data_IF_348402002011
#
_entry.id   IF_348402002011
#
_cell.length_a   1.000
_cell.length_b   1.000
_cell.length_c   1.000
_cell.angle_alpha   90.00
_cell.angle_beta   90.00
_cell.angle_gamma   90.00
#
_symmetry.space_group_name_H-M   'P 1'
#
loop_
_entity.id
_entity.type
_entity.pdbx_description
1 polymer ?
#
# COMPACT_ATOMS: atom_id res chain seq x y z
N UNK A 1 15.67 22.50 4.85
CA UNK A 1 15.99 21.81 4.36
C UNK A 1 14.89 21.25 3.94
N UNK A 2 15.06 20.85 2.25
CA UNK A 2 13.68 20.98 1.59
C UNK A 2 13.25 19.42 1.68
N UNK A 3 11.96 18.74 1.97
CA UNK A 3 11.15 17.55 1.83
C UNK A 3 11.27 17.38 0.73
N UNK A 4 11.35 15.91 0.48
CA UNK A 4 10.70 15.52 -0.88
C UNK A 4 9.55 14.41 -0.62
N UNK A 5 8.45 14.30 -1.17
CA UNK A 5 7.18 13.71 -0.90
C UNK A 5 6.49 13.15 -2.46
N UNK A 6 6.89 11.80 -2.62
CA UNK A 6 6.86 11.37 -3.79
C UNK A 6 4.99 10.92 -3.75
N UNK A 7 4.27 11.16 -4.77
CA UNK A 7 2.95 11.07 -4.71
C UNK A 7 2.47 9.95 -5.56
N UNK A 8 2.16 8.58 -5.35
CA UNK A 8 1.94 7.47 -5.94
C UNK A 8 0.04 7.54 -6.18
N UNK A 9 -0.57 7.30 -7.58
CA UNK A 9 -1.67 6.90 -7.59
C UNK A 9 -1.93 5.06 -7.98
N UNK A 10 -2.15 4.39 -7.29
CA UNK A 10 -2.29 2.99 -7.57
C UNK A 10 -3.70 1.87 -8.10
N UNK A 11 -3.78 1.18 -9.04
CA UNK A 11 -5.05 0.48 -9.11
C UNK A 11 -4.42 -0.69 -8.75
N UNK A 12 -4.80 -1.62 -7.51
CA UNK A 12 -4.73 -3.03 -7.42
C UNK A 12 -5.24 -4.30 -8.04
N UNK A 13 -5.91 -4.59 -8.84
CA UNK A 13 -6.85 -5.70 -9.37
C UNK A 13 -7.08 -6.67 -8.48
N UNK A 14 -8.83 -6.88 -8.28
CA UNK A 14 -9.36 -8.04 -7.86
C UNK A 14 -8.64 -9.24 -7.47
N UNK A 15 -8.59 -9.32 -9.27
CA UNK A 15 -8.25 -10.74 -9.47
C UNK A 15 -6.76 -11.23 -9.64
N UNK A 16 -6.07 -10.08 -8.95
CA UNK A 16 -4.46 -10.33 -9.32
C UNK A 16 -3.92 -11.69 -8.25
N UNK A 17 -3.23 -12.32 -9.04
CA UNK A 17 -3.03 -13.55 -8.51
C UNK A 17 -2.22 -13.56 -6.68
N UNK A 18 -1.35 -12.72 -6.68
CA UNK A 18 -1.19 -12.11 -5.84
C UNK A 18 -1.73 -11.48 -4.73
N UNK A 19 -1.69 -11.02 -2.95
CA UNK A 19 -2.34 -10.21 -2.66
C UNK A 19 -1.60 -8.95 -2.42
N UNK A 20 -2.51 -7.65 -2.25
CA UNK A 20 -1.44 -6.32 -2.47
C UNK A 20 -1.03 -6.41 -0.90
N UNK A 21 0.62 -5.70 -1.03
CA UNK A 21 0.42 -4.64 -1.98
C UNK A 21 1.17 -5.22 -3.58
N UNK A 22 0.95 -4.71 -4.51
CA UNK A 22 2.18 -5.38 -5.60
C UNK A 22 3.22 -4.73 -5.82
N UNK A 23 4.22 -5.98 -6.25
CA UNK A 23 5.80 -5.71 -6.66
C UNK A 23 5.96 -4.28 -7.10
N UNK A 24 4.88 -3.55 -7.72
CA UNK A 24 5.74 -2.18 -8.41
C UNK A 24 5.44 -1.35 -6.79
N UNK A 25 4.36 -1.29 -6.27
CA UNK A 25 4.54 -0.13 -4.84
C UNK A 25 5.33 -1.08 -3.97
N UNK A 26 6.14 -2.07 -3.88
CA UNK A 26 6.90 -2.40 -3.07
C UNK A 26 8.41 -2.33 -3.64
N UNK A 27 8.91 -1.93 -4.87
CA UNK A 27 9.37 -1.37 -5.71
C UNK A 27 9.92 0.28 -5.14
N UNK A 28 8.65 0.84 -4.94
CA UNK A 28 8.28 2.54 -5.12
C UNK A 28 8.71 2.48 -3.43
N UNK A 29 8.64 1.56 -2.48
CA UNK A 29 9.24 2.08 -0.86
C UNK A 29 10.39 1.19 -1.34
N UNK A 30 10.66 0.62 -1.49
CA UNK A 30 12.09 0.26 -1.50
C UNK A 30 13.23 1.52 -2.27
N UNK A 31 12.57 2.08 -3.55
CA UNK A 31 12.99 3.25 -3.91
C UNK A 31 13.29 4.41 -3.25
N UNK A 32 11.98 4.62 -2.39
CA UNK A 32 12.08 6.39 -1.34
C UNK A 32 12.59 6.18 -0.08
N UNK A 33 13.07 4.62 0.26
CA UNK A 33 13.37 4.48 1.67
C UNK A 33 14.74 5.35 2.02
N UNK A 34 15.71 4.45 1.34
CA UNK A 34 17.33 5.06 1.49
C UNK A 34 17.32 6.49 1.31
N UNK A 35 16.60 7.23 0.38
CA UNK A 35 16.54 8.80 0.36
C UNK A 35 15.70 9.03 1.37
N UNK A 36 15.28 8.71 2.18
CA UNK A 36 14.66 9.37 3.13
C UNK A 36 13.68 10.35 2.49
N UNK A 37 12.68 10.07 1.58
CA UNK A 37 11.44 10.58 0.78
C UNK A 37 9.94 10.61 1.44
N UNK A 38 9.27 10.85 1.78
CA UNK A 38 8.00 10.33 2.23
C UNK A 38 7.25 10.10 1.18
N UNK A 39 6.56 9.02 1.58
CA UNK A 39 5.65 8.34 0.05
C UNK A 39 4.35 8.51 0.49
N UNK A 40 3.44 8.51 -0.05
CA UNK A 40 2.01 9.27 0.20
C UNK A 40 1.17 8.33 -1.01
N UNK A 41 0.71 6.86 -1.03
CA UNK A 41 -0.02 6.56 -1.70
C UNK A 41 -1.61 6.34 -1.88
N UNK A 42 -2.25 7.00 -3.02
CA UNK A 42 -3.38 6.61 -3.25
C UNK A 42 -3.72 5.78 -3.87
N UNK A 43 -5.17 4.31 -3.23
CA UNK A 43 -5.35 3.35 -4.47
C UNK A 43 -6.54 3.30 -4.07
N UNK A 44 -7.01 2.20 -5.24
CA UNK A 44 -8.73 1.56 -5.07
C UNK A 44 -7.55 -0.08 -4.98
N UNK A 45 -7.68 -0.89 -3.48
CA UNK A 45 -6.85 -1.90 -3.35
C UNK A 45 -7.56 -3.03 -3.84
N UNK A 46 -8.84 -2.44 -3.57
CA UNK A 46 -10.18 -3.78 -3.85
C UNK A 46 -9.96 -4.87 -2.49
N UNK A 47 -9.51 -4.04 -1.72
CA UNK A 47 -9.36 -4.54 -0.13
C UNK A 47 -10.84 -3.82 1.02
N UNK A 48 -11.49 -4.85 1.60
CA UNK A 48 -11.64 -4.74 2.49
C UNK A 48 -11.40 -4.79 3.74
N UNK A 49 -11.82 -4.20 4.89
CA UNK A 49 -11.13 -3.67 6.27
C UNK A 49 -11.67 -2.81 6.69
N UNK A 50 -12.42 -3.23 7.98
CA UNK A 50 -13.05 -2.55 9.37
C UNK A 50 -12.16 -1.44 9.71
N UNK A 51 -10.78 -1.38 9.39
CA UNK A 51 -9.52 -0.42 10.04
C UNK A 51 -9.83 0.99 8.99
N UNK A 52 -10.52 0.74 7.74
CA UNK A 52 -10.47 1.67 6.51
C UNK A 52 -11.88 2.06 6.21
N UNK A 53 -12.78 1.37 7.45
CA UNK A 53 -14.57 1.98 7.16
C UNK A 53 -15.16 1.07 6.33
N UNK A 54 -14.38 0.07 5.77
CA UNK A 54 -15.59 -1.17 5.19
C UNK A 54 -16.66 -1.94 6.11
N UNK A 55 -17.97 -2.50 5.83
CA UNK A 55 -18.88 -3.02 6.57
C UNK A 55 -18.94 -4.57 6.44
N UNK A 56 -17.25 -5.12 5.90
CA UNK A 56 -16.82 -6.44 6.00
C UNK A 56 -14.98 -6.63 5.51
N UNK A 57 -14.79 -7.55 5.73
CA UNK A 57 -13.33 -8.22 5.94
C UNK A 57 -12.94 -9.13 4.89
N UNK A 58 -12.21 -8.65 3.78
CA UNK A 58 -11.72 -9.73 3.06
C UNK A 58 -10.03 -10.07 3.01
N UNK A 59 -10.00 -11.07 2.70
CA UNK A 59 -8.51 -12.24 3.03
C UNK A 59 -7.44 -10.87 2.13
N UNK A 60 -7.81 -10.22 1.63
CA UNK A 60 -6.92 -8.75 0.54
C UNK A 60 -7.06 -7.69 1.56
N UNK A 61 -7.82 -7.66 2.33
CA UNK A 61 -7.95 -6.48 3.68
C UNK A 61 -7.13 -6.82 4.51
N UNK A 62 -7.18 -8.32 5.27
CA UNK A 62 -6.07 -8.69 6.15
C UNK A 62 -4.75 -8.71 5.59
N UNK A 63 -4.53 -9.16 4.37
CA UNK A 63 -3.17 -9.23 4.12
C UNK A 63 -2.60 -7.62 3.62
N UNK A 64 -3.64 -6.44 3.52
CA UNK A 64 -2.96 -5.29 3.00
C UNK A 64 -2.90 -4.88 4.52
N UNK A 65 -3.45 -5.48 5.55
CA UNK A 65 -3.35 -4.57 7.20
C UNK A 65 -2.25 -5.01 7.54
N UNK A 66 -1.78 -6.50 7.61
CA UNK A 66 -0.43 -6.95 7.75
C UNK A 66 0.53 -6.36 7.24
N UNK A 67 0.71 -6.44 5.59
CA UNK A 67 1.59 -5.41 5.15
C UNK A 67 1.96 -4.55 5.74
N UNK A 68 0.59 -3.34 5.74
CA UNK A 68 1.06 -2.08 6.63
C UNK A 68 1.36 -1.96 7.77
N UNK A 69 1.40 -2.70 8.78
CA UNK A 69 1.84 -3.15 10.16
C UNK A 69 3.07 -3.84 10.48
N UNK A 70 4.15 -4.22 9.11
CA UNK A 70 5.28 -5.28 9.36
C UNK A 70 6.19 -4.38 8.59
N UNK A 71 5.66 -3.71 7.41
CA UNK A 71 6.15 -2.51 6.39
C UNK A 71 6.52 -0.94 7.54
N UNK A 72 7.85 -1.14 7.86
CA UNK A 72 8.53 -0.02 8.30
C UNK A 72 9.09 0.60 7.16
N UNK A 73 7.07 1.71 7.34
CA UNK A 73 7.18 2.80 6.20
C UNK A 73 7.32 4.25 7.07
#
# INVERSE_FOLDING_TARGET
MTRRIVICSSYLPYDAPDPPPNRDLEDLVNFCKPKSWDLLVGCDSNSQHSVWGSSDVNPRGESLLECLMTTEL
#
